data_IF_879954826200
#
_entry.id   IF_879954826200
#
_cell.length_a   1.000
_cell.length_b   1.000
_cell.length_c   1.000
_cell.angle_alpha   90.00
_cell.angle_beta   90.00
_cell.angle_gamma   90.00
#
_symmetry.space_group_name_H-M   'P 1'
#
loop_
_entity.id
_entity.type
_entity.pdbx_description
1 polymer ?
#
# COMPACT_ATOMS: atom_id res chain seq x y z
N UNK A 1 -20.04 -6.84 7.52
CA UNK A 1 -19.35 -5.85 6.29
C UNK A 1 -18.15 -5.83 7.71
N UNK A 2 -17.28 -7.27 7.46
CA UNK A 2 -16.08 -7.32 8.32
C UNK A 2 -14.68 -6.59 7.78
N UNK A 3 -13.54 -6.06 8.35
CA UNK A 3 -12.62 -5.38 8.05
C UNK A 3 -11.43 -6.80 7.15
N UNK A 4 -11.12 -6.94 6.16
CA UNK A 4 -10.85 -8.23 5.65
C UNK A 4 -9.22 -7.42 5.36
N UNK A 5 -8.47 -6.27 5.57
CA UNK A 5 -8.01 -5.90 4.52
C UNK A 5 -6.30 -6.37 5.70
N UNK A 6 -5.67 -6.95 5.21
CA UNK A 6 -4.21 -7.85 5.93
C UNK A 6 -3.00 -6.72 5.55
N UNK A 7 -2.05 -6.08 6.56
CA UNK A 7 -1.27 -5.81 5.84
C UNK A 7 0.60 -6.71 6.01
N UNK A 8 1.33 -6.57 5.05
CA UNK A 8 2.30 -7.43 4.46
C UNK A 8 3.62 -6.39 4.63
N UNK A 9 4.33 -6.86 5.69
CA UNK A 9 5.15 -5.93 5.42
C UNK A 9 7.01 -6.83 4.83
N UNK A 10 7.27 -5.74 4.14
CA UNK A 10 8.24 -6.13 3.25
C UNK A 10 9.40 -5.25 3.39
N UNK A 11 10.47 -6.67 3.73
CA UNK A 11 12.08 -5.73 4.10
C UNK A 11 13.25 -5.85 2.80
N UNK A 12 13.13 -4.60 2.17
CA UNK A 12 14.40 -4.58 0.73
C UNK A 12 15.07 -4.46 1.86
N UNK A 13 16.44 -4.95 0.97
CA UNK A 13 17.99 -3.99 1.27
C UNK A 13 18.61 -3.24 -0.21
N UNK A 14 18.39 -2.52 -0.12
CA UNK A 14 18.97 -1.43 -1.19
C UNK A 14 20.46 -1.52 -1.29
N UNK A 15 21.20 -2.51 -2.19
CA UNK A 15 22.29 -2.05 -1.99
C UNK A 15 23.11 -0.96 -3.73
N UNK A 16 24.11 0.39 -3.45
CA UNK A 16 24.34 0.61 -4.50
C UNK A 16 25.40 0.00 -5.95
N UNK A 17 25.59 -1.21 -5.03
CA UNK A 17 26.76 -1.80 -6.00
C UNK A 17 25.75 -3.04 -6.68
N UNK A 18 24.22 -3.17 -6.61
CA UNK A 18 23.63 -4.06 -7.23
C UNK A 18 23.22 -2.77 -8.49
N UNK A 19 22.52 -3.89 -9.46
CA UNK A 19 21.77 -3.23 -10.70
C UNK A 19 20.28 -3.18 -10.29
N UNK A 20 19.41 -2.41 -10.71
CA UNK A 20 18.09 -2.19 -10.75
C UNK A 20 18.02 -3.94 -11.17
N UNK A 21 17.98 -4.85 -12.33
CA UNK A 21 17.25 -5.60 -12.07
C UNK A 21 17.82 -6.91 -10.87
N UNK A 22 19.00 -6.67 -10.20
CA UNK A 22 19.49 -7.54 -9.06
C UNK A 22 18.15 -7.40 -7.93
N UNK A 23 18.03 -6.09 -7.95
CA UNK A 23 17.54 -5.30 -6.76
C UNK A 23 15.86 -5.89 -7.10
N UNK A 24 15.15 -5.70 -8.76
CA UNK A 24 14.25 -6.28 -9.05
C UNK A 24 13.95 -7.48 -8.69
N UNK A 25 14.88 -8.18 -9.05
CA UNK A 25 14.56 -9.91 -8.24
C UNK A 25 14.73 -10.60 -7.09
N UNK A 26 15.55 -9.37 -6.48
CA UNK A 26 15.40 -9.87 -4.93
C UNK A 26 13.98 -9.07 -4.20
N UNK A 27 13.28 -7.46 -4.59
CA UNK A 27 12.12 -7.26 -4.57
C UNK A 27 10.95 -8.25 -4.86
N UNK A 28 11.01 -9.44 -5.66
CA UNK A 28 10.02 -9.90 -6.63
C UNK A 28 10.41 -11.39 -5.62
N UNK A 29 11.41 -12.33 -4.75
CA UNK A 29 11.57 -12.98 -3.89
C UNK A 29 10.79 -12.46 -2.53
N UNK A 30 11.16 -11.71 -2.16
CA UNK A 30 10.53 -10.58 -0.86
C UNK A 30 9.09 -10.92 -0.93
N UNK A 31 8.48 -10.42 -2.31
CA UNK A 31 7.10 -10.46 -2.24
C UNK A 31 6.60 -11.97 -2.40
N UNK A 32 7.09 -12.39 -2.90
CA UNK A 32 6.45 -13.62 -3.25
C UNK A 32 6.62 -14.62 -2.20
N UNK A 33 7.42 -14.25 -0.94
CA UNK A 33 7.89 -14.88 0.32
C UNK A 33 6.67 -14.48 1.02
N UNK A 34 6.21 -13.49 1.54
CA UNK A 34 5.43 -12.26 2.15
C UNK A 34 3.91 -13.54 2.14
N UNK A 35 3.78 -13.10 0.47
CA UNK A 35 2.17 -13.94 0.04
C UNK A 35 2.35 -15.27 0.42
N UNK A 36 3.26 -16.13 0.63
CA UNK A 36 3.20 -17.60 1.10
C UNK A 36 2.89 -17.56 2.83
N UNK A 37 3.16 -16.33 3.19
CA UNK A 37 2.37 -15.70 4.63
C UNK A 37 1.13 -14.75 4.73
N UNK A 38 0.43 -14.56 4.55
CA UNK A 38 -0.53 -13.52 3.97
C UNK A 38 -1.53 -14.01 4.64
N UNK A 39 -1.90 -15.01 5.25
CA UNK A 39 -3.03 -15.38 6.95
C UNK A 39 -2.80 -14.91 7.84
N UNK A 40 -1.12 -14.39 8.22
CA UNK A 40 -0.72 -13.76 9.36
C UNK A 40 -1.26 -12.44 9.60
N UNK A 41 -1.95 -12.35 10.30
CA UNK A 41 -2.43 -10.73 10.36
C UNK A 41 -1.02 -9.76 10.91
N UNK A 42 -1.02 -8.66 10.84
CA UNK A 42 -0.17 -7.42 11.12
C UNK A 42 -0.12 -7.38 12.45
N UNK A 43 -1.24 -7.46 13.05
CA UNK A 43 -1.21 -7.15 14.58
C UNK A 43 -0.17 -8.29 15.49
N UNK A 44 -0.71 -9.37 14.98
CA UNK A 44 0.24 -10.40 15.76
C UNK A 44 1.80 -10.44 15.53
N UNK A 45 1.93 -10.09 14.16
CA UNK A 45 3.56 -9.67 13.51
C UNK A 45 4.13 -8.57 15.06
N UNK A 46 3.21 -7.84 14.77
CA UNK A 46 3.70 -6.62 15.78
C UNK A 46 3.91 -7.18 16.93
N UNK A 47 3.41 -8.14 17.63
CA UNK A 47 2.96 -8.46 19.01
C UNK A 47 4.41 -9.10 19.43
N UNK A 48 4.72 -10.24 18.32
CA UNK A 48 5.40 -11.47 18.31
C UNK A 48 6.82 -11.00 17.91
N UNK A 49 7.03 -9.74 17.10
CA UNK A 49 8.01 -8.59 17.27
C UNK A 49 9.10 -7.73 18.44
N UNK A 50 7.98 -7.46 18.82
CA UNK A 50 7.69 -6.32 19.86
C UNK A 50 8.53 -5.15 19.95
N UNK A 51 8.34 -4.53 18.84
CA UNK A 51 9.30 -3.53 18.75
C UNK A 51 9.08 -2.26 19.60
N UNK A 52 10.22 -1.50 19.54
CA UNK A 52 10.08 0.10 20.64
C UNK A 52 8.90 0.69 20.29
N UNK A 53 7.92 0.63 21.18
CA UNK A 53 6.58 1.71 21.18
C UNK A 53 7.31 2.99 20.69
N UNK A 54 6.50 3.86 19.59
CA UNK A 54 6.81 4.92 19.14
C UNK A 54 5.29 5.72 18.84
N UNK A 55 4.76 6.69 19.47
CA UNK A 55 3.58 7.50 19.17
C UNK A 55 3.83 7.76 17.85
N UNK A 56 4.78 8.40 17.58
CA UNK A 56 4.49 9.42 16.15
C UNK A 56 4.99 8.43 14.87
N UNK A 57 5.73 6.93 14.97
CA UNK A 57 5.78 6.20 13.80
C UNK A 57 4.80 4.50 14.17
N UNK A 58 4.68 4.76 12.31
CA UNK A 58 3.92 3.05 12.88
C UNK A 58 4.80 2.02 12.62
N UNK A 59 4.55 1.01 13.60
CA UNK A 59 5.66 -0.05 13.88
C UNK A 59 5.97 -0.94 12.74
N UNK A 60 7.24 -1.45 12.46
CA UNK A 60 7.98 -1.90 11.38
C UNK A 60 8.09 -1.41 10.08
N UNK A 61 7.39 -0.43 10.02
CA UNK A 61 7.01 0.75 8.70
C UNK A 61 6.65 1.29 8.61
N UNK A 62 7.11 2.82 7.76
CA UNK A 62 6.82 4.10 7.57
C UNK A 62 6.16 4.24 6.29
N UNK A 63 6.66 3.59 5.28
CA UNK A 63 6.38 3.66 3.79
C UNK A 63 4.99 2.49 3.30
N UNK A 64 4.46 2.97 2.88
CA UNK A 64 2.64 2.17 2.51
C UNK A 64 2.58 2.07 1.36
N UNK A 65 2.51 0.83 0.32
CA UNK A 65 2.22 1.20 -1.07
C UNK A 65 1.12 0.30 -1.16
N UNK A 66 -0.01 1.07 -1.61
CA UNK A 66 -1.53 -0.15 -2.32
C UNK A 66 -1.90 -0.41 -3.66
N UNK A 67 -1.90 -1.07 -4.22
CA UNK A 67 -2.73 -0.94 -5.64
C UNK A 67 -3.95 -1.05 -5.12
N UNK A 68 -4.42 -0.41 -6.02
CA UNK A 68 -6.31 -0.69 -6.29
C UNK A 68 -6.27 -1.92 -7.54
N UNK A 69 -7.10 -2.72 -7.48
CA UNK A 69 -7.38 -3.60 -8.41
C UNK A 69 -8.79 -2.90 -9.06
N UNK A 70 -9.31 -2.46 -9.66
CA UNK A 70 -9.92 -1.98 -10.45
C UNK A 70 -11.19 -3.31 -11.13
N UNK A 71 -12.07 -3.48 -10.27
CA UNK A 71 -13.03 -4.07 -10.95
C UNK A 71 -13.33 -3.58 -12.01
N UNK A 72 -13.54 -3.83 -13.28
CA UNK A 72 -13.67 -3.52 -14.73
C UNK A 72 -14.53 -3.12 -14.81
N UNK A 73 -15.07 -1.89 -14.73
CA UNK A 73 -15.73 -1.30 -15.63
C UNK A 73 -15.96 0.10 -15.20
N UNK A 74 -14.73 1.42 -15.74
CA UNK A 74 -15.13 2.81 -15.58
C UNK A 74 -16.08 3.27 -17.28
N UNK A 75 -17.47 2.39 -17.11
CA UNK A 75 -18.59 2.82 -17.75
C UNK A 75 -19.53 3.38 -16.83
N UNK A 76 -19.49 4.55 -16.47
CA UNK A 76 -20.05 5.28 -15.35
C UNK A 76 -21.22 4.93 -14.52
N UNK A 77 -21.31 4.29 -13.21
CA UNK A 77 -21.94 3.15 -12.85
C UNK A 77 -23.01 3.12 -12.67
N UNK A 78 -24.11 3.29 -13.41
CA UNK A 78 -25.51 3.60 -13.85
C UNK A 78 -26.19 2.89 -12.62
N UNK A 79 -26.65 3.20 -11.72
CA UNK A 79 -27.45 2.79 -10.98
C UNK A 79 -28.75 3.23 -11.30
N UNK A 80 -29.61 2.57 -12.09
CA UNK A 80 -31.13 2.61 -13.11
C UNK A 80 -30.80 3.61 -14.31
N UNK A 81 -31.45 4.65 -13.69
CA UNK A 81 -31.29 6.07 -15.01
C UNK A 81 -30.87 7.31 -14.76
N UNK A 82 -29.53 6.91 -13.38
CA UNK A 82 -28.36 7.97 -13.04
C UNK A 82 -27.49 7.41 -13.50
N UNK A 83 -26.57 8.91 -13.65
CA UNK A 83 -25.25 8.51 -13.97
C UNK A 83 -24.69 9.05 -12.65
N UNK A 84 -23.69 7.90 -11.98
CA UNK A 84 -22.58 8.19 -11.34
C UNK A 84 -21.35 9.01 -11.45
N UNK A 85 -21.16 10.12 -10.98
CA UNK A 85 -19.55 10.17 -11.38
C UNK A 85 -18.81 10.43 -9.97
N UNK A 86 -17.53 10.39 -10.02
CA UNK A 86 -16.22 10.48 -8.52
C UNK A 86 -16.80 12.02 -7.98
N UNK A 87 -16.89 12.22 -6.99
CA UNK A 87 -16.61 13.32 -6.18
C UNK A 87 -15.62 13.34 -5.30
N UNK A 88 -14.14 14.05 -5.77
CA UNK A 88 -13.30 14.33 -4.82
C UNK A 88 -13.87 14.66 -3.81
N UNK A 89 -13.62 13.72 -2.62
CA UNK A 89 -13.55 14.08 -1.24
C UNK A 89 -11.92 14.33 -0.51
N UNK A 90 -11.89 15.58 0.30
CA UNK A 90 -10.73 15.98 0.22
C UNK A 90 -9.33 15.33 1.22
N UNK A 91 -8.41 14.79 0.66
CA UNK A 91 -7.59 14.02 1.27
C UNK A 91 -7.48 13.57 2.97
N UNK A 92 -7.78 12.19 3.34
CA UNK A 92 -7.56 11.59 4.31
C UNK A 92 -6.47 12.05 4.93
N UNK A 93 -6.77 12.34 6.58
CA UNK A 93 -5.22 12.65 7.31
C UNK A 93 -4.03 11.44 6.76
N UNK A 94 -3.02 12.15 6.80
CA UNK A 94 -1.67 10.96 6.99
C UNK A 94 -1.89 10.29 7.95
N UNK A 95 -1.87 9.07 7.66
CA UNK A 95 -1.91 7.31 8.84
C UNK A 95 -0.43 6.90 8.84
N UNK A 96 0.37 7.69 7.78
CA UNK A 96 2.07 6.52 7.67
C UNK A 96 2.66 8.23 7.20
N UNK A 97 4.17 8.11 7.25
CA UNK A 97 4.79 8.99 6.89
C UNK A 97 4.77 9.31 5.15
N UNK A 98 4.79 8.39 4.59
CA UNK A 98 4.36 7.99 3.08
C UNK A 98 3.57 7.13 2.33
N UNK A 99 2.51 7.39 2.13
CA UNK A 99 1.49 6.15 1.42
C UNK A 99 1.57 6.60 0.48
N UNK A 100 1.98 5.67 -1.22
CA UNK A 100 1.32 5.38 -2.26
C UNK A 100 -0.02 4.63 -2.41
N UNK A 101 -0.99 5.43 -3.13
CA UNK A 101 -1.46 4.29 -3.48
C UNK A 101 -2.10 5.14 -5.13
N UNK A 102 -2.42 3.41 -5.87
CA UNK A 102 -2.14 3.32 -7.38
C UNK A 102 -2.82 2.60 -8.05
N UNK A 103 -2.91 2.72 -8.95
CA UNK A 103 -4.47 1.78 -10.26
C UNK A 103 -3.24 1.54 -11.37
N UNK A 104 -3.22 0.30 -11.56
CA UNK A 104 -2.66 -0.14 -13.13
C UNK A 104 -3.99 0.04 -13.92
N UNK A 105 -4.06 0.97 -15.08
CA UNK A 105 -4.71 1.31 -16.38
C UNK A 105 -4.14 1.56 -17.62
N UNK A 106 -5.28 1.36 -18.17
CA UNK A 106 -4.85 0.50 -19.75
C UNK A 106 -3.64 2.00 -20.42
N UNK A 107 -4.03 2.70 -19.67
CA UNK A 107 -3.00 4.42 -20.38
C UNK A 107 -1.75 4.01 -18.91
N UNK A 108 -1.62 3.32 -18.53
CA UNK A 108 -0.38 3.17 -17.20
C UNK A 108 -0.48 3.40 -16.13
N UNK A 109 0.28 3.60 -15.16
CA UNK A 109 -0.12 4.31 -13.83
C UNK A 109 -0.45 5.02 -13.09
N UNK A 110 -1.84 5.08 -12.85
CA UNK A 110 -2.33 6.72 -11.91
C UNK A 110 -2.59 6.20 -10.53
N UNK A 111 -1.77 7.21 -9.86
CA UNK A 111 -2.03 6.90 -8.23
C UNK A 111 -2.30 8.27 -8.04
N UNK A 112 -1.77 8.66 -6.07
CA UNK A 112 -1.56 9.73 -5.59
C UNK A 112 -0.89 9.75 -4.49
N UNK A 113 0.32 10.25 -3.56
CA UNK A 113 0.72 10.04 -2.73
C UNK A 113 0.20 10.71 -1.24
N UNK A 114 -0.13 10.02 -0.37
CA UNK A 114 -0.87 11.12 0.87
C UNK A 114 0.93 10.98 1.91
N UNK A 115 1.03 12.24 2.51
CA UNK A 115 2.64 11.86 3.09
C UNK A 115 1.64 13.03 4.31
N UNK A 116 2.77 13.08 5.48
CA UNK A 116 2.36 13.49 6.61
C UNK A 116 3.54 14.86 6.52
N UNK A 117 2.41 15.98 6.78
CA UNK A 117 2.95 17.53 6.52
C UNK A 117 4.14 17.85 7.11
N UNK A 118 3.84 17.29 8.27
CA UNK A 118 5.11 18.03 9.37
C UNK A 118 6.59 17.43 8.88
N UNK A 119 6.38 16.67 8.34
CA UNK A 119 7.58 15.49 7.81
C UNK A 119 8.51 16.16 6.36
N UNK A 120 7.42 16.47 6.05
CA UNK A 120 7.88 17.07 3.94
C UNK A 120 7.39 18.12 3.98
#
# INVERSE_FOLDING_TARGET
MGFFINTQVLRVQVDEQQSFAQLLDQVKQVVTGAQSHQELPFEHLVDALAPERNLGHNPLFQFKINQHVLAADDSGQRVSDLTVDEFPIGSSDARFDLAFDFTDTPRGIRGYFTYATDLF
#
